data_IF_435779224149
#
_entry.id   IF_435779224149
#
_cell.length_a   1.000
_cell.length_b   1.000
_cell.length_c   1.000
_cell.angle_alpha   90.00
_cell.angle_beta   90.00
_cell.angle_gamma   90.00
#
_symmetry.space_group_name_H-M   'P 1'
#
loop_
_entity.id
_entity.type
_entity.pdbx_description
1 polymer ?
#
# COMPACT_ATOMS: atom_id res chain seq x y z
N UNK A 1 18.62 4.14 4.88
CA UNK A 1 17.56 4.15 5.04
C UNK A 1 16.50 4.79 4.53
N UNK A 2 15.74 4.71 3.43
CA UNK A 2 14.67 5.33 2.87
C UNK A 2 13.60 4.91 2.79
N UNK A 3 12.86 5.48 3.80
CA UNK A 3 11.42 6.15 4.35
C UNK A 3 10.71 4.75 4.72
N UNK A 4 11.56 3.85 5.08
CA UNK A 4 10.52 2.87 6.23
C UNK A 4 10.11 3.17 7.55
N UNK A 5 8.82 3.68 7.64
CA UNK A 5 8.02 3.93 8.25
C UNK A 5 6.51 2.85 8.43
N UNK A 6 7.18 1.75 9.08
CA UNK A 6 6.04 0.68 9.05
C UNK A 6 5.42 1.18 10.21
N UNK A 7 4.64 1.97 10.35
CA UNK A 7 2.52 2.02 11.08
C UNK A 7 2.44 0.54 10.76
N UNK A 8 2.43 -0.36 11.53
CA UNK A 8 1.44 -1.24 12.27
C UNK A 8 0.45 -0.42 13.07
N UNK A 9 -0.90 -0.04 12.24
CA UNK A 9 -2.11 -0.44 13.20
C UNK A 9 -2.33 -1.36 13.28
N UNK A 10 -3.06 -2.27 14.44
CA UNK A 10 -3.77 -3.71 14.59
C UNK A 10 -4.42 -3.75 13.04
N UNK A 11 -4.75 -2.91 12.32
CA UNK A 11 -5.61 -3.54 11.06
C UNK A 11 -4.55 -3.29 9.68
N UNK A 12 -4.52 -4.27 9.70
CA UNK A 12 -3.95 -4.37 7.82
C UNK A 12 -4.27 -3.73 6.50
N UNK A 13 -5.68 -3.38 6.65
CA UNK A 13 -6.57 -3.20 5.68
C UNK A 13 -6.36 -1.24 6.06
N UNK A 14 -5.79 -0.78 6.77
CA UNK A 14 -5.68 0.63 7.39
C UNK A 14 -4.49 0.82 6.92
N UNK A 15 -3.40 0.05 7.32
CA UNK A 15 -1.69 0.50 6.77
C UNK A 15 -1.74 0.23 5.48
N UNK A 16 -2.68 -1.13 4.69
CA UNK A 16 -2.74 -0.54 3.34
C UNK A 16 -2.90 0.55 2.91
N UNK A 17 -4.34 1.50 3.33
CA UNK A 17 -4.66 2.64 3.16
C UNK A 17 -3.60 3.90 3.17
N UNK A 18 -3.36 3.48 4.27
CA UNK A 18 -1.68 4.55 4.57
C UNK A 18 -0.82 4.33 3.74
N UNK A 19 -0.04 3.75 3.53
CA UNK A 19 0.74 3.55 2.15
C UNK A 19 0.29 3.66 0.85
N UNK A 20 -0.58 3.58 0.51
CA UNK A 20 -1.57 3.95 -0.54
C UNK A 20 -1.00 5.98 -0.88
N UNK A 21 -1.96 6.15 0.49
CA UNK A 21 -1.44 7.94 0.19
C UNK A 21 0.20 8.11 -0.14
N UNK A 22 0.75 7.81 1.21
CA UNK A 22 2.17 8.16 0.95
C UNK A 22 2.39 7.60 -0.37
N UNK A 23 2.30 6.83 -1.41
CA UNK A 23 2.72 6.87 -2.96
C UNK A 23 2.35 7.77 -3.44
N UNK A 24 1.15 8.17 -3.69
CA UNK A 24 0.23 8.80 -4.13
C UNK A 24 1.12 10.53 -3.89
N UNK A 25 1.50 10.71 -2.58
CA UNK A 25 1.68 12.20 -2.12
C UNK A 25 3.71 12.10 -2.90
N UNK A 26 3.83 11.24 -3.04
CA UNK A 26 5.64 11.17 -3.48
C UNK A 26 5.85 11.19 -5.16
N UNK A 27 4.44 10.56 -5.98
CA UNK A 27 3.86 10.62 -7.00
C UNK A 27 3.66 12.39 -7.41
N UNK A 28 2.70 12.58 -6.62
CA UNK A 28 2.36 14.49 -6.43
C UNK A 28 3.41 15.13 -6.76
N UNK A 29 4.68 14.97 -5.77
CA UNK A 29 5.74 15.36 -5.53
C UNK A 29 7.01 15.17 -6.34
N UNK A 30 6.44 13.94 -7.24
CA UNK A 30 7.53 13.94 -8.34
C UNK A 30 9.12 13.20 -7.47
N UNK A 31 9.09 12.55 -6.73
CA UNK A 31 9.81 11.91 -5.79
C UNK A 31 9.97 10.63 -6.77
N UNK A 32 8.87 9.88 -7.35
CA UNK A 32 8.79 8.85 -8.16
C UNK A 32 8.77 8.75 -9.48
N UNK A 33 8.70 7.84 -10.32
CA UNK A 33 8.51 8.14 -11.73
C UNK A 33 6.66 7.59 -11.80
N UNK A 34 5.86 7.94 -13.23
CA UNK A 34 4.99 6.87 -13.29
C UNK A 34 4.97 5.99 -13.46
N UNK A 35 5.83 4.91 -13.65
CA UNK A 35 5.99 3.54 -13.95
C UNK A 35 6.12 2.94 -12.48
N UNK A 36 6.68 3.76 -11.52
CA UNK A 36 6.98 3.31 -10.20
C UNK A 36 5.83 3.13 -9.46
N UNK A 37 5.19 4.63 -8.96
CA UNK A 37 3.90 4.54 -9.19
C UNK A 37 3.00 3.44 -9.46
N UNK A 38 2.43 2.89 -10.91
CA UNK A 38 1.60 2.20 -11.76
C UNK A 38 2.45 0.84 -10.62
N UNK A 39 3.46 0.41 -10.80
CA UNK A 39 3.72 -0.92 -9.50
C UNK A 39 3.34 -0.93 -8.12
N UNK A 40 3.51 0.12 -7.71
CA UNK A 40 3.25 0.20 -6.10
C UNK A 40 1.82 0.17 -6.03
N UNK A 41 0.90 0.97 -6.76
CA UNK A 41 -0.54 0.99 -6.78
C UNK A 41 -0.84 -0.31 -7.10
N UNK A 42 -0.67 -0.93 -8.33
CA UNK A 42 -0.81 -2.82 -8.51
C UNK A 42 -0.40 -3.74 -7.12
N UNK A 43 0.60 -3.56 -6.71
CA UNK A 43 1.32 -4.18 -5.84
C UNK A 43 0.09 -4.18 -4.32
N UNK A 44 0.05 -2.69 -4.13
CA UNK A 44 -0.99 -2.57 -2.71
C UNK A 44 -2.37 -3.14 -2.73
N UNK A 45 -2.91 -2.61 -4.24
CA UNK A 45 -4.50 -3.46 -4.68
C UNK A 45 -3.91 -5.16 -4.82
N UNK A 46 -3.13 -5.83 -5.00
CA UNK A 46 -2.97 -7.26 -5.09
C UNK A 46 -2.74 -7.45 -3.34
N UNK A 47 -2.06 -6.92 -2.57
CA UNK A 47 -1.88 -7.32 -1.02
C UNK A 47 -3.37 -6.90 -0.47
N UNK A 48 -4.57 -6.17 -0.97
CA UNK A 48 -5.34 -5.97 -0.18
C UNK A 48 -6.57 -6.82 -0.66
N UNK A 49 -6.48 -7.09 -2.18
CA UNK A 49 -8.17 -8.18 -2.61
C UNK A 49 -6.94 -10.21 -1.71
N UNK A 50 -5.90 -10.04 -1.64
CA UNK A 50 -5.59 -11.69 -1.43
C UNK A 50 -5.70 -11.36 0.67
N UNK A 51 -5.45 -10.21 0.98
CA UNK A 51 -5.85 -10.15 2.91
C UNK A 51 -7.41 -10.33 2.84
N UNK A 52 -8.05 -9.65 1.64
CA UNK A 52 -9.89 -10.06 2.15
C UNK A 52 -10.26 -11.50 1.50
N UNK A 53 -9.30 -12.10 0.83
CA UNK A 53 -9.67 -13.13 0.51
C UNK A 53 -9.34 -14.15 1.65
N UNK A 54 -8.31 -14.07 2.51
CA UNK A 54 -7.77 -14.34 3.37
C UNK A 54 -8.61 -14.69 4.64
N UNK A 55 -9.48 -13.39 5.05
CA UNK A 55 -10.39 -13.43 5.78
C UNK A 55 -11.30 -13.98 5.58
N UNK A 56 -11.87 -14.03 4.20
CA UNK A 56 -13.18 -14.24 4.02
C UNK A 56 -13.27 -16.62 3.87
N UNK A 57 -11.70 -16.81 3.87
CA UNK A 57 -11.78 -18.24 3.96
C UNK A 57 -11.76 -18.67 5.55
N UNK A 58 -11.88 -17.98 6.73
CA UNK A 58 -11.30 -18.12 8.14
C UNK A 58 -12.70 -17.84 8.78
N UNK A 59 -13.78 -17.57 8.38
CA UNK A 59 -15.65 -16.99 8.57
C UNK A 59 -16.09 -18.45 8.33
#
# INVERSE_FOLDING_TARGET
MKFGTFIYTTDRLGDLELMMMEINELYEWKFISSQQFQQAVLLIKKESREYKKGTKINE
#
